data_IF_881478844706
#
_entry.id   IF_881478844706
#
_cell.length_a   1.000
_cell.length_b   1.000
_cell.length_c   1.000
_cell.angle_alpha   90.00
_cell.angle_beta   90.00
_cell.angle_gamma   90.00
#
_symmetry.space_group_name_H-M   'P 1'
#
loop_
_entity.id
_entity.type
_entity.pdbx_description
1 polymer ?
#
# COMPACT_ATOMS: atom_id res chain seq x y z
N UNK A 1 43.15 40.59 -42.51
CA UNK A 1 44.54 40.34 -41.43
C UNK A 1 44.02 39.45 -40.52
N UNK A 2 44.32 38.32 -40.33
CA UNK A 2 45.02 37.09 -40.10
C UNK A 2 46.11 37.19 -39.11
N UNK A 3 45.94 36.22 -37.90
CA UNK A 3 47.32 36.36 -36.79
C UNK A 3 46.31 35.10 -35.63
N UNK A 4 46.49 34.00 -34.96
CA UNK A 4 45.20 32.94 -34.90
C UNK A 4 45.56 32.43 -33.00
N UNK A 5 44.55 31.81 -32.67
CA UNK A 5 44.49 31.12 -31.24
C UNK A 5 45.33 30.14 -31.43
N UNK A 6 45.51 29.93 -29.90
CA UNK A 6 46.32 28.74 -29.81
C UNK A 6 45.14 27.76 -29.35
N UNK A 7 44.81 25.85 -29.91
CA UNK A 7 44.40 25.05 -29.87
C UNK A 7 45.17 24.18 -28.42
N UNK A 8 44.41 22.66 -27.95
CA UNK A 8 44.62 22.53 -26.81
C UNK A 8 45.69 21.50 -26.09
N UNK A 9 46.06 21.38 -24.79
CA UNK A 9 48.13 20.55 -25.18
C UNK A 9 47.09 18.97 -24.08
N UNK A 10 47.70 17.97 -25.32
CA UNK A 10 47.28 16.70 -24.94
C UNK A 10 49.03 16.41 -24.57
N UNK A 11 49.30 15.72 -23.47
CA UNK A 11 50.80 15.16 -22.87
C UNK A 11 49.95 14.60 -21.25
N UNK A 12 49.88 12.67 -21.53
CA UNK A 12 50.82 12.11 -21.73
C UNK A 12 50.97 11.21 -20.67
N UNK A 13 50.88 9.65 -20.86
CA UNK A 13 50.78 8.60 -19.94
C UNK A 13 51.94 8.33 -18.83
N UNK A 14 51.41 8.48 -17.42
CA UNK A 14 52.63 7.14 -16.68
C UNK A 14 52.09 6.28 -16.03
N UNK A 15 52.36 4.85 -16.10
CA UNK A 15 52.07 3.90 -15.32
C UNK A 15 52.93 3.99 -14.12
N UNK A 16 52.84 3.31 -13.24
CA UNK A 16 52.69 2.50 -12.24
C UNK A 16 52.13 2.56 -10.78
N UNK A 17 51.32 1.79 -10.28
CA UNK A 17 52.08 0.37 -9.82
C UNK A 17 50.29 0.04 -9.13
N UNK A 18 49.91 -1.54 -9.77
CA UNK A 18 49.43 -2.47 -8.79
C UNK A 18 49.68 -2.88 -7.81
N UNK A 19 48.90 -2.71 -6.29
CA UNK A 19 49.22 -3.80 -5.30
C UNK A 19 48.32 -4.79 -5.40
N UNK A 20 48.96 -6.23 -5.63
CA UNK A 20 48.35 -7.55 -5.28
C UNK A 20 48.19 -8.01 -3.83
N UNK A 21 46.55 -7.83 -3.68
CA UNK A 21 46.02 -9.05 -2.47
C UNK A 21 46.44 -10.59 -2.68
N UNK A 22 46.75 -11.28 -2.53
CA UNK A 22 47.02 -12.79 -2.98
C UNK A 22 45.88 -13.54 -2.33
N UNK A 23 44.81 -14.40 -3.43
CA UNK A 23 44.26 -15.14 -2.62
C UNK A 23 44.92 -16.40 -2.67
N UNK A 24 45.41 -17.45 -1.76
CA UNK A 24 45.80 -18.64 -1.57
C UNK A 24 44.67 -19.61 -2.09
N UNK A 25 45.48 -20.37 -3.26
CA UNK A 25 44.63 -21.73 -3.81
C UNK A 25 45.82 -22.82 -3.32
N UNK A 26 45.91 -23.85 -2.51
CA UNK A 26 46.53 -24.88 -2.82
C UNK A 26 45.61 -25.80 -3.96
N UNK A 27 46.94 -26.46 -4.67
CA UNK A 27 46.73 -27.26 -5.67
C UNK A 27 46.07 -28.36 -5.51
N UNK A 28 46.24 -29.88 -5.85
CA UNK A 28 46.06 -30.49 -7.01
C UNK A 28 45.32 -31.72 -7.71
N UNK A 29 44.86 -31.77 -8.85
CA UNK A 29 44.53 -33.21 -8.62
C UNK A 29 43.57 -33.43 -10.00
N UNK A 30 44.28 -33.67 -11.48
CA UNK A 30 43.77 -33.72 -12.76
C UNK A 30 43.42 -35.49 -13.13
N UNK A 31 42.71 -35.21 -13.99
CA UNK A 31 41.98 -36.88 -14.40
C UNK A 31 40.61 -37.25 -14.81
N UNK A 32 40.42 -38.05 -15.42
CA UNK A 32 40.40 -38.04 -16.80
C UNK A 32 38.98 -38.58 -17.94
N UNK A 33 38.50 -38.13 -18.73
CA UNK A 33 37.79 -38.46 -19.68
C UNK A 33 37.63 -39.60 -20.27
N UNK A 34 36.31 -40.72 -19.97
CA UNK A 34 36.09 -41.76 -20.60
C UNK A 34 35.17 -42.92 -20.40
N UNK A 35 34.13 -43.52 -20.90
CA UNK A 35 33.93 -44.70 -20.68
C UNK A 35 32.09 -44.69 -20.37
N UNK A 36 31.73 -45.34 -22.17
CA UNK A 36 30.17 -46.13 -21.57
C UNK A 36 30.10 -47.63 -21.62
N UNK A 37 29.76 -47.88 -20.60
CA UNK A 37 29.51 -49.25 -20.09
C UNK A 37 28.30 -49.47 -19.38
N UNK A 38 27.27 -50.55 -19.76
CA UNK A 38 26.04 -50.99 -19.01
C UNK A 38 26.12 -51.57 -17.77
N UNK A 39 26.09 -52.02 -17.22
CA UNK A 39 25.54 -52.47 -16.00
C UNK A 39 24.40 -52.91 -14.89
N UNK A 40 23.59 -53.76 -15.37
CA UNK A 40 22.07 -54.00 -14.84
C UNK A 40 22.17 -54.00 -13.45
N UNK A 41 21.92 -53.94 -12.26
CA UNK A 41 21.60 -53.91 -11.05
C UNK A 41 20.18 -53.82 -10.14
N UNK A 42 19.79 -54.93 -10.31
CA UNK A 42 18.34 -54.85 -9.27
C UNK A 42 18.89 -54.17 -8.62
N UNK A 43 17.60 -53.35 -7.59
CA UNK A 43 17.74 -52.27 -6.54
C UNK A 43 16.07 -52.77 -6.16
N UNK A 44 16.09 -53.78 -4.63
CA UNK A 44 14.82 -53.55 -4.39
C UNK A 44 14.76 -52.70 -3.63
N UNK A 45 13.20 -52.59 -3.63
CA UNK A 45 12.33 -51.33 -2.61
C UNK A 45 12.33 -51.34 -1.61
N UNK A 46 13.09 -50.46 -0.65
CA UNK A 46 12.64 -49.98 0.80
C UNK A 46 12.10 -49.80 0.85
N UNK A 47 11.15 -49.71 2.11
CA UNK A 47 9.48 -49.11 2.71
C UNK A 47 10.50 -47.47 2.95
N UNK A 48 9.19 -46.85 3.46
CA UNK A 48 9.68 -45.30 3.91
C UNK A 48 9.86 -44.78 5.33
N UNK A 49 10.64 -44.81 6.31
CA UNK A 49 11.05 -44.43 7.44
C UNK A 49 9.59 -43.68 8.17
N UNK A 50 8.63 -45.02 8.78
CA UNK A 50 7.74 -44.34 9.91
C UNK A 50 8.74 -43.67 10.98
N UNK A 51 8.78 -42.36 10.78
CA UNK A 51 9.21 -41.54 11.77
C UNK A 51 8.13 -41.02 12.23
N UNK A 52 7.62 -41.44 13.80
CA UNK A 52 6.65 -40.94 14.80
C UNK A 52 7.61 -39.28 15.07
N UNK A 53 6.94 -37.93 14.43
CA UNK A 53 7.17 -36.83 15.14
C UNK A 53 6.84 -36.63 16.71
N UNK A 54 7.69 -37.48 17.45
CA UNK A 54 7.65 -37.22 18.56
C UNK A 54 7.70 -35.52 19.21
N UNK A 55 5.88 -35.10 19.71
CA UNK A 55 5.74 -33.92 20.07
C UNK A 55 7.05 -33.75 21.50
N UNK A 56 7.54 -32.64 21.35
CA UNK A 56 8.30 -31.74 22.23
C UNK A 56 6.89 -31.97 23.15
N UNK A 57 7.49 -32.15 24.91
CA UNK A 57 7.11 -31.82 26.15
C UNK A 57 7.10 -30.66 26.83
N UNK A 58 7.99 -30.22 26.34
CA UNK A 58 7.97 -28.83 26.64
C UNK A 58 7.77 -27.27 26.20
N UNK A 59 6.06 -27.65 25.42
CA UNK A 59 5.40 -26.43 25.22
C UNK A 59 4.75 -25.90 26.51
N UNK A 60 4.95 -25.08 27.28
CA UNK A 60 4.29 -24.67 28.41
C UNK A 60 2.81 -24.38 27.87
N UNK A 61 1.92 -25.42 28.35
CA UNK A 61 0.70 -25.81 28.17
C UNK A 61 0.25 -24.47 29.59
N UNK A 62 0.30 -23.39 29.12
CA UNK A 62 -0.12 -22.25 30.44
C UNK A 62 -0.66 -21.21 29.05
N UNK A 63 -2.24 -21.31 28.33
CA UNK A 63 -3.00 -20.20 27.78
C UNK A 63 -3.92 -20.24 29.00
N UNK A 64 -3.57 -19.68 30.39
CA UNK A 64 -4.99 -19.21 31.16
C UNK A 64 -4.87 -17.44 30.46
N UNK A 65 -6.22 -16.97 30.32
CA UNK A 65 -7.00 -15.77 29.88
C UNK A 65 -6.19 -14.50 29.90
N UNK A 66 -5.25 -13.98 28.65
CA UNK A 66 -4.27 -12.85 29.15
C UNK A 66 -4.32 -12.06 30.03
N UNK A 67 -3.22 -12.06 30.57
CA UNK A 67 -3.11 -11.26 32.28
C UNK A 67 -3.16 -9.56 31.10
N UNK A 68 -3.94 -8.82 33.13
CA UNK A 68 -3.69 -7.34 32.81
C UNK A 68 -2.45 -6.41 32.26
N UNK A 69 -1.35 -7.06 31.92
CA UNK A 69 0.01 -6.88 31.58
C UNK A 69 0.30 -7.24 30.05
N UNK A 70 -0.65 -7.71 29.52
CA UNK A 70 -0.34 -8.28 28.16
C UNK A 70 -0.88 -7.31 27.04
N UNK A 71 -0.22 -6.49 26.63
CA UNK A 71 -1.27 -5.27 25.48
C UNK A 71 -1.73 -6.04 24.49
N UNK A 72 -3.12 -6.58 25.09
CA UNK A 72 -4.27 -7.13 23.91
C UNK A 72 -4.95 -6.00 23.35
N UNK A 73 -4.93 -6.12 22.07
CA UNK A 73 -5.65 -5.37 20.88
C UNK A 73 -6.78 -5.90 21.35
N UNK A 74 -8.02 -4.87 20.92
CA UNK A 74 -9.70 -4.71 21.34
C UNK A 74 -10.19 -6.48 20.38
N UNK A 75 -9.51 -6.76 19.66
CA UNK A 75 -9.83 -7.58 18.69
C UNK A 75 -9.70 -9.02 19.58
N UNK A 76 -8.80 -9.13 20.41
CA UNK A 76 -8.22 -10.96 21.30
C UNK A 76 -9.29 -10.76 22.58
N UNK A 77 -10.26 -9.91 22.67
CA UNK A 77 -11.00 -9.99 24.10
C UNK A 77 -12.23 -10.91 23.89
N UNK A 78 -12.48 -11.56 22.70
CA UNK A 78 -13.41 -12.28 22.10
C UNK A 78 -13.61 -13.65 21.54
N UNK A 79 -14.91 -14.05 21.71
CA UNK A 79 -14.61 -15.50 20.76
C UNK A 79 -15.92 -14.96 19.48
N UNK A 80 -15.29 -15.43 18.54
CA UNK A 80 -16.46 -15.14 17.38
C UNK A 80 -16.82 -16.19 16.79
N UNK A 81 -18.40 -16.28 16.19
CA UNK A 81 -19.54 -16.78 15.55
C UNK A 81 -18.71 -17.21 14.60
N UNK A 82 -18.92 -18.68 13.85
CA UNK A 82 -18.30 -18.35 12.38
C UNK A 82 -18.62 -17.54 11.32
N UNK A 83 -19.74 -17.09 11.56
CA UNK A 83 -20.09 -15.94 10.24
C UNK A 83 -19.09 -15.00 10.82
N UNK A 84 -19.16 -14.18 12.15
CA UNK A 84 -18.50 -12.64 12.41
C UNK A 84 -16.71 -13.47 12.27
N UNK A 85 -16.43 -14.43 11.87
CA UNK A 85 -14.95 -14.57 11.96
C UNK A 85 -14.47 -14.72 10.47
N UNK A 86 -15.65 -15.81 9.34
CA UNK A 86 -15.58 -15.29 8.05
C UNK A 86 -15.67 -13.85 7.62
N UNK A 87 -16.57 -13.66 7.68
CA UNK A 87 -16.95 -12.04 7.74
C UNK A 87 -15.60 -11.56 7.38
N UNK A 88 -14.60 -11.17 8.66
CA UNK A 88 -13.45 -10.83 8.73
C UNK A 88 -12.51 -11.29 7.96
N UNK A 89 -12.41 -12.48 8.16
CA UNK A 89 -11.38 -13.03 6.99
C UNK A 89 -11.57 -12.57 5.41
N UNK A 90 -13.18 -12.80 5.37
CA UNK A 90 -13.48 -12.43 3.70
C UNK A 90 -13.16 -10.91 3.53
N UNK A 91 -13.46 -10.08 4.34
CA UNK A 91 -13.20 -8.39 3.78
C UNK A 91 -11.92 -8.20 3.68
N UNK A 92 -10.88 -9.07 4.78
CA UNK A 92 -9.67 -8.54 4.45
C UNK A 92 -8.92 -9.47 3.11
N UNK A 93 -9.38 -10.81 3.20
CA UNK A 93 -8.96 -11.06 1.51
C UNK A 93 -9.67 -10.70 0.26
N UNK A 94 -11.19 -10.23 0.18
CA UNK A 94 -11.69 -9.72 -0.79
C UNK A 94 -10.36 -7.87 -0.77
N UNK A 95 -10.44 -7.41 0.07
CA UNK A 95 -9.62 -5.79 0.28
C UNK A 95 -8.30 -6.18 -0.79
N UNK A 96 -7.29 -7.25 -0.22
CA UNK A 96 -5.99 -7.90 -0.95
C UNK A 96 -6.35 -8.09 -1.95
N UNK A 97 -7.39 -8.57 -3.14
CA UNK A 97 -7.35 -9.26 -4.03
C UNK A 97 -8.03 -7.54 -5.01
N UNK A 98 -9.00 -6.88 -4.49
CA UNK A 98 -8.81 -5.64 -4.94
C UNK A 98 -7.86 -4.65 -5.08
N UNK A 99 -6.66 -4.88 -4.34
CA UNK A 99 -5.46 -4.33 -4.86
C UNK A 99 -4.58 -5.34 -5.44
N UNK A 100 -4.68 -6.21 -5.52
CA UNK A 100 -3.90 -6.73 -6.97
C UNK A 100 -4.36 -6.56 -8.16
N UNK A 101 -5.94 -6.59 -7.96
CA UNK A 101 -6.34 -5.96 -9.43
C UNK A 101 -6.13 -4.83 -10.07
N UNK A 102 -6.57 -3.58 -9.12
CA UNK A 102 -6.23 -2.27 -8.86
C UNK A 102 -4.43 -1.96 -9.52
N UNK A 103 -3.44 -2.97 -9.04
CA UNK A 103 -2.15 -3.09 -9.29
C UNK A 103 -1.96 -3.27 -10.84
N UNK A 104 -2.58 -4.51 -10.90
CA UNK A 104 -2.37 -4.88 -12.37
C UNK A 104 -2.72 -3.68 -13.44
N UNK A 105 -4.26 -2.78 -13.24
CA UNK A 105 -5.25 -2.08 -14.16
C UNK A 105 -4.03 -1.02 -13.59
N UNK A 106 -3.46 -0.57 -12.90
CA UNK A 106 -2.50 0.54 -12.86
C UNK A 106 -1.28 0.70 -13.71
N UNK A 107 -0.40 -0.40 -13.29
CA UNK A 107 0.47 -0.89 -14.92
C UNK A 107 0.34 -1.04 -16.08
N UNK A 108 -0.80 -1.69 -16.18
CA UNK A 108 -1.08 -2.07 -17.63
C UNK A 108 -1.45 -0.61 -18.21
N UNK A 109 -2.48 0.06 -17.37
CA UNK A 109 -3.04 1.76 -18.16
C UNK A 109 -2.25 2.58 -18.46
N UNK A 110 -0.86 2.28 -17.64
CA UNK A 110 -0.10 3.62 -17.20
C UNK A 110 0.60 4.27 -18.39
N UNK A 111 0.57 3.72 -19.39
CA UNK A 111 1.06 4.47 -21.04
C UNK A 111 0.05 4.92 -21.36
N UNK A 112 -1.65 4.96 -21.08
CA UNK A 112 -2.32 6.36 -21.81
C UNK A 112 -2.23 7.31 -21.07
N UNK A 113 -1.61 7.45 -19.85
CA UNK A 113 -1.24 9.44 -19.41
C UNK A 113 0.39 9.27 -20.08
N UNK A 114 0.19 10.88 -20.07
CA UNK A 114 1.39 11.53 -20.31
C UNK A 114 2.71 10.92 -19.59
N UNK A 115 4.30 11.45 -19.78
CA UNK A 115 5.03 11.10 -18.64
C UNK A 115 5.21 12.16 -18.03
N UNK A 116 4.69 13.70 -18.09
CA UNK A 116 4.26 14.45 -17.12
C UNK A 116 3.65 13.76 -16.22
N UNK A 117 2.45 13.55 -15.70
CA UNK A 117 1.36 12.74 -14.67
C UNK A 117 1.83 11.59 -14.72
N UNK A 118 2.11 10.33 -15.27
CA UNK A 118 2.18 8.84 -15.63
C UNK A 118 2.89 8.57 -13.83
N UNK A 119 3.88 9.29 -13.48
CA UNK A 119 4.30 8.74 -11.98
C UNK A 119 3.04 8.47 -11.20
N UNK A 120 2.04 9.24 -11.39
CA UNK A 120 0.60 9.14 -10.19
C UNK A 120 0.12 7.74 -10.42
N UNK A 121 0.23 7.02 -11.54
CA UNK A 121 -0.42 5.50 -12.09
C UNK A 121 0.94 4.76 -11.34
N UNK A 122 2.15 4.67 -11.18
CA UNK A 122 3.09 4.02 -11.02
C UNK A 122 3.12 3.96 -9.14
N UNK A 123 2.78 5.20 -8.85
CA UNK A 123 2.74 5.41 -7.10
C UNK A 123 1.02 4.92 -6.63
N UNK A 124 0.39 4.74 -7.80
CA UNK A 124 -1.15 4.02 -7.05
C UNK A 124 -0.33 2.50 -7.22
N UNK A 125 0.30 1.79 -8.33
CA UNK A 125 1.22 0.54 -8.18
C UNK A 125 1.50 0.19 -6.81
N UNK A 126 2.50 1.37 -6.33
CA UNK A 126 3.37 1.23 -5.06
C UNK A 126 2.07 1.01 -3.62
N UNK A 127 1.47 1.57 -3.61
CA UNK A 127 0.28 1.51 -2.69
C UNK A 127 -0.61 0.53 -2.78
N UNK A 128 -0.54 -0.04 -4.36
CA UNK A 128 -1.70 -1.36 -4.38
C UNK A 128 -0.60 -2.41 -3.74
N UNK A 129 0.64 -2.97 -3.84
CA UNK A 129 1.81 -3.79 -3.22
C UNK A 129 1.85 -3.71 -1.94
N UNK A 130 1.85 -2.63 -1.52
CA UNK A 130 1.79 -2.28 0.11
C UNK A 130 1.06 -3.09 0.65
N UNK A 131 -0.50 -2.23 0.33
CA UNK A 131 -2.02 -2.47 1.13
C UNK A 131 -2.26 -4.10 0.59
N UNK A 132 -1.55 -4.93 -0.30
CA UNK A 132 -1.81 -6.20 -0.63
C UNK A 132 -1.04 -7.08 0.36
N UNK A 133 0.27 -6.73 0.17
CA UNK A 133 1.27 -7.28 1.40
C UNK A 133 0.24 -7.38 2.91
N UNK A 134 0.13 -6.05 3.11
CA UNK A 134 -0.84 -5.65 4.50
C UNK A 134 -2.14 -6.27 4.85
N UNK A 135 -3.00 -6.25 3.80
CA UNK A 135 -4.34 -6.89 3.75
C UNK A 135 -4.13 -8.60 4.03
N UNK A 136 -2.93 -9.25 3.23
CA UNK A 136 -2.82 -10.64 3.58
C UNK A 136 -1.88 -10.96 4.70
N UNK A 137 -1.45 -9.86 5.40
CA UNK A 137 -0.54 -10.39 6.50
C UNK A 137 -1.71 -10.56 7.50
N UNK A 138 -2.60 -9.85 7.37
CA UNK A 138 -3.97 -9.21 7.92
C UNK A 138 -4.42 -10.68 8.44
N UNK A 139 -5.17 -11.40 6.98
CA UNK A 139 -5.52 -12.23 6.55
C UNK A 139 -5.16 -13.59 8.00
N UNK A 140 -3.99 -13.72 7.22
CA UNK A 140 -3.03 -14.81 8.10
C UNK A 140 -2.65 -14.30 9.47
N UNK A 141 -2.99 -13.68 9.90
CA UNK A 141 -2.84 -13.13 11.51
C UNK A 141 -4.11 -13.46 12.36
N UNK A 142 -5.22 -13.24 11.29
CA UNK A 142 -6.83 -13.34 11.55
C UNK A 142 -7.21 -14.91 12.17
N UNK A 143 -6.70 -15.56 10.95
CA UNK A 143 -6.63 -17.08 10.60
C UNK A 143 -5.53 -17.80 11.49
N UNK A 144 -4.29 -17.15 11.83
CA UNK A 144 -3.53 -18.07 12.98
C UNK A 144 -4.23 -17.26 14.55
N UNK A 145 -4.98 -16.75 14.88
CA UNK A 145 -4.89 -15.83 15.90
C UNK A 145 -6.01 -16.49 16.64
N UNK A 146 -7.17 -17.07 16.06
CA UNK A 146 -8.39 -18.08 16.65
C UNK A 146 -8.20 -19.39 16.02
N UNK A 147 -8.30 -20.04 16.97
CA UNK A 147 -8.65 -21.61 16.69
C UNK A 147 -10.25 -22.17 17.03
N UNK A 148 -10.91 -22.93 16.19
CA UNK A 148 -11.97 -23.39 16.46
C UNK A 148 -12.10 -24.44 17.29
N UNK A 149 -13.06 -24.15 18.63
CA UNK A 149 -13.50 -24.90 19.95
C UNK A 149 -14.38 -26.30 19.99
N UNK A 150 -15.07 -25.79 18.86
CA UNK A 150 -16.35 -26.98 18.64
C UNK A 150 -17.56 -25.96 18.35
N UNK A 151 -17.50 -24.93 18.96
CA UNK A 151 -18.91 -23.99 19.43
C UNK A 151 -18.37 -22.15 18.52
N UNK A 152 -17.12 -21.95 18.93
CA UNK A 152 -17.00 -20.61 18.53
C UNK A 152 -15.38 -20.33 17.69
N UNK A 153 -14.70 -19.53 17.15
CA UNK A 153 -13.71 -19.38 17.26
C UNK A 153 -12.66 -18.24 18.45
N UNK A 154 -11.70 -18.86 19.52
CA UNK A 154 -11.31 -18.05 20.32
C UNK A 154 -9.75 -18.27 19.83
N UNK A 155 -9.47 -17.09 20.73
CA UNK A 155 -8.08 -16.05 20.99
C UNK A 155 -7.48 -17.72 20.96
N UNK A 156 -6.58 -17.72 20.46
CA UNK A 156 -5.03 -18.72 20.58
C UNK A 156 -3.54 -17.89 20.32
N UNK A 157 -2.86 -19.26 19.92
CA UNK A 157 -0.97 -18.86 20.05
C UNK A 157 -0.80 -17.29 19.73
N UNK A 158 -1.20 -17.29 18.57
CA UNK A 158 -0.86 -15.73 18.10
C UNK A 158 -1.62 -14.63 18.02
N UNK A 159 -1.76 -13.32 18.41
CA UNK A 159 -2.44 -12.21 18.40
C UNK A 159 -2.35 -11.39 17.58
N UNK A 160 -3.83 -11.20 16.80
CA UNK A 160 -4.20 -10.11 16.55
C UNK A 160 -3.96 -9.02 16.51
N UNK A 161 -3.61 -7.81 15.91
CA UNK A 161 -3.20 -6.60 15.85
C UNK A 161 -3.80 -5.87 14.33
N UNK A 162 -4.32 -4.63 14.59
CA UNK A 162 -4.57 -3.61 13.95
C UNK A 162 -3.25 -2.61 13.02
N UNK A 163 -2.35 -3.03 14.34
CA UNK A 163 -0.95 -2.07 14.27
C UNK A 163 -0.43 -1.89 13.31
N UNK A 164 -0.32 -3.16 12.36
CA UNK A 164 0.28 -3.54 10.89
C UNK A 164 -0.39 -2.50 9.97
N UNK A 165 -1.64 -1.83 10.11
CA UNK A 165 -2.05 -0.62 9.37
C UNK A 165 -1.29 0.69 9.46
N UNK A 166 -1.18 1.03 10.69
CA UNK A 166 -0.63 2.09 10.97
C UNK A 166 1.03 1.91 10.27
N UNK A 167 1.66 1.22 10.27
CA UNK A 167 2.99 1.27 9.85
C UNK A 167 2.54 0.80 8.16
N UNK A 168 1.92 -0.01 7.69
CA UNK A 168 1.76 0.33 5.71
C UNK A 168 1.15 1.85 5.79
N UNK A 169 0.18 2.62 6.22
CA UNK A 169 -0.09 4.02 6.11
C UNK A 169 1.04 5.08 6.39
N UNK A 170 2.05 4.69 6.92
CA UNK A 170 3.51 5.22 7.06
C UNK A 170 4.03 5.16 5.60
N UNK A 171 3.36 4.02 4.84
CA UNK A 171 4.32 4.45 2.96
C UNK A 171 2.92 4.67 2.65
N UNK A 172 1.82 4.33 3.06
CA UNK A 172 0.87 5.02 1.83
C UNK A 172 0.14 6.67 1.63
N UNK A 173 0.36 6.85 2.89
CA UNK A 173 -0.43 8.35 3.18
C UNK A 173 0.72 9.58 2.37
N UNK A 174 2.24 9.50 2.27
CA UNK A 174 3.14 9.85 2.13
C UNK A 174 2.70 9.95 0.52
N UNK A 175 3.17 8.70 -0.48
CA UNK A 175 2.54 8.17 -1.50
C UNK A 175 1.29 8.97 -2.23
N UNK A 176 0.22 8.54 -1.45
CA UNK A 176 -1.01 9.27 -2.18
C UNK A 176 -1.13 10.35 -2.00
N UNK A 177 -0.57 11.14 -1.42
CA UNK A 177 -0.79 12.69 -1.18
C UNK A 177 0.03 13.30 -2.07
N UNK A 178 1.69 12.48 -2.34
CA UNK A 178 2.45 13.20 -3.29
C UNK A 178 1.65 12.65 -4.89
N UNK A 179 0.83 12.31 -4.83
CA UNK A 179 0.11 11.40 -6.38
C UNK A 179 -0.58 12.89 -6.76
N UNK A 180 -1.59 13.59 -5.40
CA UNK A 180 -2.43 14.73 -5.62
C UNK A 180 -1.68 15.85 -5.92
N UNK A 181 -0.41 16.27 -5.58
CA UNK A 181 0.16 17.27 -5.51
C UNK A 181 0.75 17.42 -7.32
N UNK A 182 1.46 15.76 -7.73
CA UNK A 182 1.57 15.46 -9.47
C UNK A 182 0.48 16.10 -10.44
N UNK A 183 -0.69 15.43 -9.77
CA UNK A 183 -2.06 15.25 -10.91
C UNK A 183 -2.43 17.07 -10.95
N UNK A 184 -2.30 17.28 -9.79
CA UNK A 184 -2.47 18.66 -9.05
C UNK A 184 -1.67 20.07 -9.93
N UNK A 185 -0.71 19.14 -10.58
CA UNK A 185 0.15 20.03 -11.59
C UNK A 185 0.99 21.07 -10.17
N UNK A 186 1.03 20.96 -9.35
CA UNK A 186 1.81 21.55 -8.46
C UNK A 186 3.40 21.27 -8.61
N UNK A 187 4.41 22.70 -9.13
CA UNK A 187 5.62 22.19 -8.85
C UNK A 187 6.81 23.23 -8.36
N UNK A 188 8.14 22.96 -8.46
CA UNK A 188 9.23 23.99 -7.22
C UNK A 188 9.04 24.19 -6.08
N UNK A 189 8.98 24.81 -5.57
CA UNK A 189 9.11 24.96 -3.81
C UNK A 189 7.85 25.24 -3.21
N UNK A 190 6.58 25.23 -4.41
CA UNK A 190 5.45 24.91 -3.73
C UNK A 190 5.06 23.62 -3.62
N UNK A 191 5.90 22.51 -4.37
CA UNK A 191 5.85 21.24 -4.23
C UNK A 191 6.46 20.86 -3.04
N UNK A 192 7.47 21.07 -2.72
CA UNK A 192 8.34 20.71 -2.06
C UNK A 192 7.76 21.22 -0.49
N UNK A 193 7.33 22.05 -0.11
CA UNK A 193 6.39 23.07 0.88
C UNK A 193 5.60 22.25 1.49
N UNK A 194 4.56 21.82 0.12
CA UNK A 194 3.59 21.42 0.63
C UNK A 194 3.74 19.58 0.75
N UNK A 195 4.47 19.16 0.13
CA UNK A 195 5.26 17.61 0.17
C UNK A 195 5.53 17.43 1.38
N UNK A 196 6.12 18.06 2.32
CA UNK A 196 6.76 18.04 3.26
C UNK A 196 5.37 18.27 4.57
N UNK A 197 4.43 19.39 4.55
CA UNK A 197 3.74 19.51 4.94
C UNK A 197 2.70 18.37 5.47
N UNK A 198 2.27 17.15 3.94
CA UNK A 198 1.57 16.23 4.41
C UNK A 198 2.10 14.97 4.36
N UNK A 199 3.47 14.63 4.46
CA UNK A 199 4.23 13.86 5.19
C UNK A 199 4.87 14.23 6.70
N UNK A 200 4.91 15.45 7.23
CA UNK A 200 4.93 15.52 8.37
C UNK A 200 3.73 15.62 9.32
N UNK A 201 2.45 16.13 8.42
CA UNK A 201 1.10 15.92 9.22
C UNK A 201 1.02 14.61 8.91
N UNK A 202 0.91 13.68 8.38
CA UNK A 202 0.57 12.46 7.53
C UNK A 202 1.07 11.41 8.79
N UNK A 203 2.50 11.59 9.16
CA UNK A 203 3.52 10.75 9.86
C UNK A 203 2.68 11.19 11.15
N UNK A 204 2.73 12.37 11.73
CA UNK A 204 2.39 12.88 12.54
C UNK A 204 0.99 12.02 13.57
N UNK A 205 -0.27 12.27 12.72
CA UNK A 205 -1.21 11.50 12.84
C UNK A 205 -0.97 10.43 12.64
N UNK A 206 -0.58 9.40 11.69
CA UNK A 206 -0.39 7.84 12.05
C UNK A 206 -0.11 7.73 13.33
N UNK A 207 1.58 7.98 13.69
CA UNK A 207 2.36 7.48 14.55
C UNK A 207 2.01 7.78 16.38
N UNK A 208 0.85 8.97 16.36
CA UNK A 208 0.38 9.44 17.52
C UNK A 208 -0.76 8.54 17.60
N UNK A 209 -1.96 8.23 16.24
CA UNK A 209 -2.60 7.07 16.96
C UNK A 209 -2.78 6.01 16.68
N UNK A 210 -0.98 5.51 16.32
CA UNK A 210 -0.75 4.26 16.80
C UNK A 210 -0.08 3.85 18.63
N UNK A 211 0.20 4.89 18.67
CA UNK A 211 0.73 4.83 20.55
C UNK A 211 -0.16 5.16 21.12
N UNK A 212 -1.65 5.72 20.57
CA UNK A 212 -2.60 5.46 21.03
C UNK A 212 -3.84 4.30 21.38
N UNK A 213 -3.66 3.91 20.30
CA UNK A 213 -4.25 2.02 19.98
C UNK A 213 -4.28 1.47 21.07
N UNK A 214 -2.64 0.97 21.13
CA UNK A 214 -2.55 0.61 22.67
C UNK A 214 -3.31 0.37 23.92
N UNK A 215 -3.67 1.34 23.73
CA UNK A 215 -4.51 1.42 25.40
C UNK A 215 -5.91 1.57 25.03
N UNK A 216 -6.67 0.58 24.00
CA UNK A 216 -8.00 0.90 23.22
C UNK A 216 -8.74 0.14 24.13
N UNK A 217 -8.16 -0.75 24.99
CA UNK A 217 -8.93 -1.92 26.03
C UNK A 217 -9.35 -0.88 27.15
N UNK A 218 -8.80 -0.38 27.97
CA UNK A 218 -9.05 0.27 28.83
C UNK A 218 -9.58 1.85 29.05
N UNK A 219 -9.38 1.96 27.74
CA UNK A 219 -9.76 3.62 26.88
C UNK A 219 -8.92 4.61 27.85
N UNK A 220 -8.09 4.27 28.10
CA UNK A 220 -7.03 5.15 29.08
C UNK A 220 -6.83 6.54 28.79
N UNK A 221 -5.97 7.40 29.55
CA UNK A 221 -5.41 8.89 29.26
C UNK A 221 -4.78 8.61 27.56
N UNK A 222 -4.15 7.22 27.67
CA UNK A 222 -3.06 7.45 26.51
C UNK A 222 -3.99 7.66 25.19
N UNK A 223 -4.84 6.30 25.14
CA UNK A 223 -6.03 6.38 24.22
C UNK A 223 -6.70 7.77 23.74
N UNK A 224 -7.10 8.25 24.30
CA UNK A 224 -7.90 9.66 24.23
C UNK A 224 -6.82 11.07 24.02
N UNK A 225 -6.03 11.08 24.76
CA UNK A 225 -5.08 12.14 24.38
C UNK A 225 -4.28 11.70 23.44
N UNK A 226 -3.68 10.63 22.24
CA UNK A 226 -2.86 10.69 21.80
C UNK A 226 -3.87 10.49 19.94
N UNK A 227 -5.31 10.35 20.49
CA UNK A 227 -6.26 10.49 19.75
C UNK A 227 -6.72 11.72 19.32
N UNK A 228 -6.69 12.42 20.14
CA UNK A 228 -6.96 13.98 20.17
C UNK A 228 -5.78 14.66 19.27
N UNK A 229 -4.54 14.25 19.92
CA UNK A 229 -3.37 15.15 19.41
C UNK A 229 -3.61 14.52 17.44
N UNK A 230 -3.30 13.00 17.10
CA UNK A 230 -3.78 12.49 16.30
C UNK A 230 -4.23 13.15 15.57
N UNK A 231 -6.00 13.76 15.98
CA UNK A 231 -6.95 14.40 15.13
C UNK A 231 -6.52 16.21 14.99
N UNK A 232 -5.84 16.50 15.68
CA UNK A 232 -5.16 17.39 15.75
C UNK A 232 -4.27 17.65 14.13
N UNK A 233 -3.33 16.88 13.91
CA UNK A 233 -2.71 16.60 12.67
C UNK A 233 -3.48 16.33 11.60
N UNK A 234 -4.62 15.32 11.99
CA UNK A 234 -5.57 15.34 10.51
C UNK A 234 -6.72 16.29 10.27
N UNK A 235 -6.54 17.35 10.81
CA UNK A 235 -7.22 18.63 10.63
C UNK A 235 -5.96 19.57 9.93
N UNK A 236 -4.91 19.43 10.22
CA UNK A 236 -3.95 20.36 9.35
C UNK A 236 -3.89 19.60 7.89
N UNK A 237 -3.85 18.19 7.76
CA UNK A 237 -3.59 17.54 6.61
C UNK A 237 -4.93 18.09 5.91
N UNK A 238 -6.36 17.92 6.50
CA UNK A 238 -7.39 18.17 5.66
C UNK A 238 -7.08 19.73 5.08
N UNK A 239 -6.46 20.68 5.74
CA UNK A 239 -6.47 22.33 5.39
C UNK A 239 -5.57 22.43 4.68
N UNK A 240 -3.99 21.61 4.26
CA UNK A 240 -3.15 20.93 3.04
C UNK A 240 -3.86 20.48 1.81
N UNK A 241 -4.63 19.91 2.42
CA UNK A 241 -5.07 19.02 1.16
C UNK A 241 -6.42 19.84 0.27
N UNK A 242 -6.87 20.75 1.03
CA UNK A 242 -8.37 21.56 0.49
C UNK A 242 -7.56 22.61 -0.09
N UNK A 243 -6.06 23.63 0.05
CA UNK A 243 -5.29 24.22 -0.74
C UNK A 243 -4.84 23.64 -1.70
N UNK A 244 -4.52 22.43 -1.32
CA UNK A 244 -4.05 21.65 -3.23
C UNK A 244 -5.00 21.53 -4.42
N UNK A 245 -6.06 20.93 -3.62
CA UNK A 245 -6.84 20.47 -4.53
C UNK A 245 -8.22 21.81 -5.41
N UNK A 246 -8.01 22.71 -4.00
CA UNK A 246 -8.69 24.40 -4.57
C UNK A 246 -7.13 24.79 -5.44
N UNK A 247 -6.20 24.95 -5.66
CA UNK A 247 -5.38 25.21 -6.44
C UNK A 247 -4.86 24.64 -7.70
N UNK A 248 -5.47 23.87 -7.73
CA UNK A 248 -5.61 22.75 -8.85
C UNK A 248 -6.88 22.39 -9.93
N UNK A 249 -7.83 23.09 -9.02
CA UNK A 249 -9.10 23.30 -9.65
C UNK A 249 -8.95 24.61 -10.28
N UNK A 250 -8.63 25.63 -9.93
CA UNK A 250 -8.08 26.92 -10.54
C UNK A 250 -7.49 26.87 -11.91
N UNK A 251 -6.98 25.99 -12.16
CA UNK A 251 -5.88 25.81 -13.12
C UNK A 251 -6.58 24.75 -14.57
N UNK A 252 -7.52 24.20 -14.05
CA UNK A 252 -8.41 23.44 -14.77
C UNK A 252 -9.61 23.86 -15.06
N UNK A 253 -9.91 23.00 -16.64
CA UNK A 253 -10.69 22.69 -17.13
C UNK A 253 -11.89 22.72 -16.47
N UNK A 254 -13.24 23.04 -16.99
CA UNK A 254 -14.66 22.85 -15.77
C UNK A 254 -14.68 21.17 -15.71
N UNK A 255 -14.73 20.85 -16.82
CA UNK A 255 -14.09 18.97 -16.21
C UNK A 255 -13.73 18.38 -15.47
N UNK A 256 -12.40 18.81 -15.55
CA UNK A 256 -11.48 18.61 -14.56
C UNK A 256 -11.00 19.14 -12.97
N UNK A 257 -11.60 20.29 -13.62
CA UNK A 257 -12.00 20.66 -11.87
C UNK A 257 -13.38 20.10 -11.27
N UNK A 258 -14.55 19.80 -11.79
CA UNK A 258 -15.48 18.92 -10.97
C UNK A 258 -15.29 17.34 -10.59
N UNK A 259 -13.71 16.63 -11.51
CA UNK A 259 -13.48 15.60 -10.70
C UNK A 259 -12.36 16.23 -9.54
N UNK A 260 -11.92 17.40 -9.31
CA UNK A 260 -11.30 17.19 -8.28
C UNK A 260 -11.84 17.39 -7.13
N UNK A 261 -12.96 17.79 -7.23
CA UNK A 261 -14.18 18.15 -6.12
C UNK A 261 -15.08 17.33 -5.82
N UNK A 262 -14.79 15.73 -7.11
CA UNK A 262 -15.17 14.63 -6.37
C UNK A 262 -13.71 14.37 -5.54
N UNK A 263 -12.63 14.24 -5.77
CA UNK A 263 -11.53 13.74 -5.30
C UNK A 263 -11.49 14.39 -3.69
N UNK A 264 -12.26 15.99 -3.54
CA UNK A 264 -12.16 16.31 -2.24
C UNK A 264 -13.46 15.40 -1.17
N UNK A 265 -14.66 15.64 -2.05
CA UNK A 265 -15.10 14.39 -1.03
C UNK A 265 -14.57 13.07 -0.99
N UNK A 266 -14.79 12.08 -1.51
CA UNK A 266 -13.87 11.16 -1.53
C UNK A 266 -13.10 11.50 -0.16
N UNK A 267 -12.26 11.77 -0.36
CA UNK A 267 -10.61 12.23 0.60
C UNK A 267 -11.31 12.42 1.91
N UNK A 268 -12.35 13.04 1.95
CA UNK A 268 -12.78 14.09 3.34
C UNK A 268 -13.79 12.85 3.79
N UNK A 269 -14.72 12.00 3.44
CA UNK A 269 -15.41 11.01 3.73
C UNK A 269 -14.42 9.41 4.31
N UNK A 270 -13.78 9.13 3.12
CA UNK A 270 -13.13 8.08 3.32
C UNK A 270 -11.63 8.57 4.68
N UNK A 271 -11.39 9.38 4.28
CA UNK A 271 -10.18 9.73 5.45
C UNK A 271 -10.70 9.91 6.89
N UNK A 272 -12.56 10.41 6.88
CA UNK A 272 -13.12 10.55 8.30
C UNK A 272 -14.00 9.99 9.13
N UNK A 273 -13.59 8.42 8.45
CA UNK A 273 -14.07 7.08 8.69
C UNK A 273 -13.01 6.50 9.84
N UNK A 274 -11.76 6.82 9.22
CA UNK A 274 -10.74 5.79 10.17
C UNK A 274 -10.89 6.28 11.76
N UNK A 275 -11.09 7.39 12.03
CA UNK A 275 -11.13 7.86 13.32
C UNK A 275 -12.56 7.12 13.86
N UNK A 276 -13.50 6.73 13.20
CA UNK A 276 -14.70 5.79 14.00
C UNK A 276 -14.39 4.59 14.26
N UNK A 277 -13.51 3.90 13.52
CA UNK A 277 -12.72 2.71 13.58
C UNK A 277 -11.74 2.47 14.81
N UNK A 278 -11.17 3.85 14.74
CA UNK A 278 -10.18 3.66 16.06
C UNK A 278 -10.80 3.76 17.85
N UNK A 279 -11.95 4.49 17.68
CA UNK A 279 -13.12 4.93 18.35
C UNK A 279 -13.88 3.39 18.94
N UNK A 280 -13.85 2.27 17.72
CA UNK A 280 -14.76 1.55 17.70
C UNK A 280 -14.81 0.64 19.30
N UNK A 281 -13.53 0.49 19.92
CA UNK A 281 -13.94 -0.25 21.47
C UNK A 281 -14.36 0.57 22.82
N UNK A 282 -14.28 1.74 22.30
CA UNK A 282 -14.86 2.62 23.28
C UNK A 282 -16.26 3.20 22.88
N UNK A 283 -17.32 2.70 21.62
CA UNK A 283 -18.39 2.84 21.45
C UNK A 283 -18.73 1.68 21.81
N UNK A 284 -18.85 0.51 20.93
CA UNK A 284 -19.62 -0.36 20.85
C UNK A 284 -18.09 -1.95 21.20
N UNK A 285 -18.29 -2.14 22.19
CA UNK A 285 -17.40 -3.56 22.77
C UNK A 285 -17.64 -4.60 23.00
N UNK A 286 -17.94 -5.26 21.68
CA UNK A 286 -18.58 -6.59 21.19
C UNK A 286 -18.33 -7.51 20.30
N UNK A 287 -17.95 -8.37 20.19
CA UNK A 287 -17.33 -9.25 18.86
C UNK A 287 -18.16 -8.31 17.32
N UNK A 288 -19.22 -7.81 17.90
CA UNK A 288 -19.98 -6.97 16.52
C UNK A 288 -19.16 -5.84 16.13
N UNK A 289 -19.16 -4.79 17.47
CA UNK A 289 -18.20 -4.15 16.83
C UNK A 289 -16.87 -4.19 16.33
N UNK A 290 -15.98 -5.52 16.43
CA UNK A 290 -15.13 -6.04 15.99
C UNK A 290 -15.22 -5.89 14.39
N UNK A 291 -16.30 -6.79 14.08
CA UNK A 291 -16.52 -6.75 12.87
C UNK A 291 -16.42 -5.54 12.05
N UNK A 292 -17.59 -4.50 12.82
CA UNK A 292 -18.05 -2.88 11.94
C UNK A 292 -16.83 -2.83 12.20
N UNK A 293 -15.44 -2.85 12.66
CA UNK A 293 -14.26 -1.87 12.94
C UNK A 293 -12.97 -2.47 11.55
N UNK A 294 -13.79 -3.36 11.16
CA UNK A 294 -12.82 -3.94 9.86
C UNK A 294 -13.31 -4.26 9.14
N UNK A 295 -14.46 -4.26 8.96
CA UNK A 295 -15.69 -3.69 7.86
C UNK A 295 -15.39 -1.74 6.89
N UNK A 296 -15.43 -1.34 8.35
CA UNK A 296 -14.72 0.63 8.46
C UNK A 296 -13.58 0.53 7.82
N UNK A 297 -12.65 -0.34 8.41
CA UNK A 297 -10.89 -0.37 7.52
C UNK A 297 -10.83 -0.60 6.27
N UNK A 298 -11.65 -1.61 5.83
CA UNK A 298 -11.15 -2.22 4.87
C UNK A 298 -12.48 -1.73 3.73
N UNK A 299 -13.34 -0.80 3.69
CA UNK A 299 -13.98 -0.07 2.99
C UNK A 299 -13.33 1.36 2.52
N UNK A 300 -12.86 1.95 3.81
CA UNK A 300 -11.99 3.11 3.79
C UNK A 300 -10.56 2.62 2.96
N UNK A 301 -9.90 1.70 2.79
CA UNK A 301 -8.96 1.29 2.47
C UNK A 301 -9.33 1.25 0.84
N UNK A 302 -10.12 0.31 0.28
CA UNK A 302 -10.65 0.59 -1.12
C UNK A 302 -10.88 1.96 -1.41
N UNK A 303 -11.45 2.98 -0.77
CA UNK A 303 -12.07 4.28 -1.24
C UNK A 303 -11.08 5.03 -1.05
N UNK A 304 -10.16 5.12 -0.50
CA UNK A 304 -8.74 5.93 -0.36
C UNK A 304 -7.82 5.62 -1.13
N UNK A 305 -7.69 4.37 -1.08
CA UNK A 305 -6.39 4.05 -2.36
C UNK A 305 -7.08 3.73 -3.76
N UNK A 306 -7.96 2.71 -3.41
CA UNK A 306 -8.48 1.89 -5.04
C UNK A 306 -8.89 3.07 -6.08
N UNK A 307 -9.69 3.63 -5.26
CA UNK A 307 -10.76 4.19 -5.55
C UNK A 307 -10.12 5.66 -5.89
N UNK A 308 -9.51 5.90 -5.11
CA UNK A 308 -8.50 7.13 -4.86
C UNK A 308 -7.74 7.08 -6.14
N UNK A 309 -7.22 6.57 -6.54
CA UNK A 309 -6.00 5.85 -7.19
C UNK A 309 -6.36 5.90 -8.82
N UNK A 310 -7.61 5.74 -9.01
CA UNK A 310 -8.42 5.39 -10.52
C UNK A 310 -8.73 6.39 -10.52
N UNK A 311 -9.37 7.35 -10.14
CA UNK A 311 -10.01 8.44 -9.72
C UNK A 311 -8.48 9.52 -10.14
N UNK A 312 -7.82 9.48 -9.50
CA UNK A 312 -6.64 10.25 -10.04
C UNK A 312 -6.06 9.95 -11.40
N UNK A 313 -5.95 9.00 -12.15
CA UNK A 313 -5.16 8.26 -13.13
C UNK A 313 -6.43 8.61 -14.10
N UNK A 314 -7.45 9.03 -13.90
CA UNK A 314 -8.46 9.35 -14.83
C UNK A 314 -8.53 10.97 -15.31
N UNK A 315 -8.08 11.94 -13.84
CA UNK A 315 -7.72 13.11 -13.75
C UNK A 315 -6.62 13.05 -15.05
N UNK A 316 -5.11 12.41 -14.19
CA UNK A 316 -4.30 12.85 -15.05
C UNK A 316 -4.40 12.62 -16.59
N UNK A 317 -5.09 11.21 -17.36
CA UNK A 317 -5.55 10.45 -18.53
C UNK A 317 -6.12 12.10 -19.13
N UNK A 318 -7.54 12.61 -18.07
CA UNK A 318 -8.15 13.85 -19.02
C UNK A 318 -7.12 15.04 -19.48
N UNK A 319 -6.39 15.60 -18.46
CA UNK A 319 -5.09 16.14 -18.31
C UNK A 319 -4.44 16.11 -19.87
N UNK A 320 -3.55 14.76 -19.21
CA UNK A 320 -2.81 14.50 -20.49
C UNK A 320 -3.63 14.52 -22.47
N UNK A 321 -4.97 14.07 -22.15
CA UNK A 321 -5.67 14.45 -23.85
C UNK A 321 -5.98 15.98 -23.81
N UNK A 322 -5.91 16.89 -22.82
CA UNK A 322 -6.47 18.29 -23.39
C UNK A 322 -5.11 18.68 -23.48
N UNK A 323 -3.60 17.93 -23.16
CA UNK A 323 -2.67 18.62 -23.36
C UNK A 323 -2.13 17.70 -25.10
N UNK A 324 -2.43 17.35 -25.56
CA UNK A 324 -2.67 16.40 -26.58
C UNK A 324 -2.12 15.37 -26.97
N UNK A 325 -1.59 14.68 -25.69
CA UNK A 325 -0.97 12.79 -25.73
C UNK A 325 -2.34 12.21 -26.82
N UNK A 326 -1.32 11.65 -27.71
CA UNK A 326 -2.54 10.62 -28.75
C UNK A 326 -2.69 9.90 -27.87
N UNK A 327 -1.84 9.02 -27.28
CA UNK A 327 -2.96 7.54 -26.00
C UNK A 327 -4.01 8.14 -25.24
N UNK A 328 -3.56 9.48 -24.64
CA UNK A 328 -5.01 9.36 -23.50
C UNK A 328 -6.33 10.25 -24.68
N UNK A 329 -6.51 10.61 -25.56
CA UNK A 329 -7.09 10.80 -26.60
C UNK A 329 -7.71 9.76 -27.56
N UNK A 330 -7.12 8.47 -27.54
CA UNK A 330 -7.48 6.97 -28.47
C UNK A 330 -8.05 6.83 -27.28
N UNK A 331 -7.63 6.43 -25.84
CA UNK A 331 -8.43 6.18 -24.43
C UNK A 331 -9.78 7.10 -24.31
N UNK A 332 -10.33 7.72 -24.85
CA UNK A 332 -11.23 8.67 -24.32
C UNK A 332 -12.35 8.92 -25.26
N UNK A 333 -11.78 8.30 -26.74
CA UNK A 333 -12.75 8.08 -27.18
C UNK A 333 -13.59 7.01 -27.51
N UNK A 334 -14.35 6.47 -26.57
CA UNK A 334 -15.09 5.38 -25.97
C UNK A 334 -16.27 6.27 -25.41
N UNK A 335 -15.64 7.20 -24.43
CA UNK A 335 -16.65 8.03 -23.69
C UNK A 335 -16.83 9.03 -24.32
N UNK A 336 -16.34 9.67 -25.21
CA UNK A 336 -16.95 10.88 -26.19
C UNK A 336 -16.98 10.78 -27.32
N UNK A 337 -18.41 10.02 -27.46
CA UNK A 337 -18.56 9.95 -29.06
C UNK A 337 -18.63 11.28 -30.15
N UNK A 338 -17.58 10.82 -30.93
CA UNK A 338 -17.44 12.13 -31.89
C UNK A 338 -19.44 12.33 -32.33
N UNK A 339 -19.62 13.81 -32.11
CA UNK A 339 -20.99 14.53 -32.19
C UNK A 339 -21.05 13.50 -33.61
N UNK A 340 -22.42 12.83 -33.89
CA UNK A 340 -22.54 12.33 -35.05
C UNK A 340 -22.80 13.47 -35.76
N UNK A 341 -22.41 13.50 -37.04
CA UNK A 341 -23.14 15.33 -37.72
C UNK A 341 -24.68 14.69 -37.42
N UNK A 342 -25.27 15.97 -37.40
CA UNK A 342 -26.67 15.70 -37.66
C UNK A 342 -27.08 15.76 -38.74
N UNK A 343 -27.89 14.95 -39.18
CA UNK A 343 -28.39 14.37 -40.46
C UNK A 343 -29.17 16.01 -40.99
N UNK A 344 -28.62 16.24 -41.47
CA UNK A 344 -29.10 17.78 -42.02
C UNK A 344 -28.70 18.85 -42.52
N UNK A 345 -27.30 18.69 -41.74
CA UNK A 345 -26.11 19.87 -42.71
C UNK A 345 -25.76 19.77 -44.41
N UNK A 346 -26.36 20.00 -45.60
CA UNK A 346 -26.03 20.36 -46.77
C UNK A 346 -25.36 21.39 -47.05
N UNK A 347 -24.04 20.63 -47.50
CA UNK A 347 -23.26 21.67 -48.23
C UNK A 347 -23.77 22.70 -49.29
N UNK A 348 -23.63 24.18 -48.59
CA UNK A 348 -23.20 25.15 -49.84
C UNK A 348 -21.78 25.55 -50.02
#
# INVERSE_FOLDING_TARGET
>A
MRGPAPGPRRRGRRRTGRSRHRLTAVDDGVGGVGGVGRGVGRHRAGSPPTGTVALDPRRPENSGPPTKESVVTFENLFSYSVAQFEVVLGVFTLTAAVFAACLVYSLATAKSISPRYRLTSYLTGVVMVSAFFELGLLALRWYGGFTWDGTAYVPSGDLFSNGFRYMNWSIDVPVLLTQLLIVGGITGTLFFRRWAAFVVAGLAMIWTGYVGQFDEVDGGAQFWVWGGVSTVFYLWLLVVAYQTIRDAKAKSSPGVAKMFTAVWYLFLVSWSIYPLAYLMPQIWSDPNGVVLRNLIYSSADIASKAVYGVLLAAIAQKLSAEEGYQPAIDGSSWVERPDAPHPGATPR
#
